data_IF_517023919389
#
_entry.id   IF_517023919389
#
_cell.length_a   1.000
_cell.length_b   1.000
_cell.length_c   1.000
_cell.angle_alpha   90.00
_cell.angle_beta   90.00
_cell.angle_gamma   90.00
#
_symmetry.space_group_name_H-M   'P 1'
#
loop_
_entity.id
_entity.type
_entity.pdbx_description
1 polymer ?
#
# COMPACT_ATOMS: atom_id res chain seq x y z
N UNK A 1 13.61 -13.23 -7.12
CA UNK A 1 12.43 -12.17 -6.47
C UNK A 1 12.95 -11.32 -8.05
N UNK A 2 12.07 -10.93 -8.59
CA UNK A 2 12.80 -9.91 -10.35
C UNK A 2 12.71 -8.22 -9.59
N UNK A 3 13.66 -7.86 -10.48
CA UNK A 3 13.89 -6.29 -10.55
C UNK A 3 12.30 -5.47 -9.93
N UNK A 4 11.87 -5.80 -10.70
CA UNK A 4 10.47 -4.99 -10.86
C UNK A 4 9.64 -5.06 -9.59
N UNK A 5 9.73 -6.78 -9.06
CA UNK A 5 8.51 -7.19 -7.80
C UNK A 5 9.63 -6.45 -6.47
N UNK A 6 11.23 -6.00 -6.71
CA UNK A 6 11.61 -5.63 -5.50
C UNK A 6 11.29 -4.09 -5.69
N UNK A 7 11.38 -3.15 -6.52
CA UNK A 7 11.18 -1.99 -6.75
C UNK A 7 9.60 -1.56 -6.44
N UNK A 8 8.90 -2.95 -6.44
CA UNK A 8 7.37 -2.42 -6.23
C UNK A 8 7.11 -2.67 -4.33
N UNK A 9 8.14 -3.63 -3.99
CA UNK A 9 7.94 -3.94 -2.64
C UNK A 9 8.89 -2.53 -1.92
N UNK A 10 9.95 -2.22 -2.16
CA UNK A 10 10.44 -1.02 -2.09
C UNK A 10 8.98 0.51 -1.90
N UNK A 11 8.59 0.50 -3.08
CA UNK A 11 7.25 1.49 -3.06
C UNK A 11 6.79 1.80 -2.08
N UNK A 12 5.91 0.30 -1.99
CA UNK A 12 5.21 0.18 -0.30
C UNK A 12 5.51 0.83 0.77
N UNK A 13 7.04 0.37 0.97
CA UNK A 13 7.64 0.97 2.65
C UNK A 13 7.23 2.73 2.81
N UNK A 14 7.06 3.44 1.26
CA UNK A 14 7.28 4.43 1.44
C UNK A 14 5.91 5.18 1.18
N UNK A 15 4.83 4.27 1.45
CA UNK A 15 3.12 4.34 1.27
C UNK A 15 3.02 4.88 2.80
N UNK A 16 3.50 4.42 3.70
CA UNK A 16 2.79 4.38 5.03
C UNK A 16 1.84 5.79 5.37
N UNK A 17 3.26 7.26 4.85
CA UNK A 17 2.06 8.22 4.87
C UNK A 17 0.63 8.47 4.09
N UNK A 18 0.95 7.75 3.36
CA UNK A 18 -0.60 8.05 1.86
C UNK A 18 -1.91 7.13 2.24
N UNK A 19 -1.94 5.98 3.28
CA UNK A 19 -2.82 5.52 4.20
C UNK A 19 -3.97 6.39 4.27
N UNK A 20 -4.78 5.78 3.51
CA UNK A 20 -6.39 6.86 3.88
C UNK A 20 -7.66 5.64 4.84
N UNK A 21 -8.08 6.22 5.83
CA UNK A 21 -8.48 6.25 7.19
C UNK A 21 -9.86 6.49 7.22
N UNK A 22 -11.10 5.48 7.35
CA UNK A 22 -12.24 6.06 7.35
C UNK A 22 -12.38 6.18 9.47
N UNK A 23 -13.73 6.59 9.67
CA UNK A 23 -13.83 6.20 11.20
C UNK A 23 -13.48 4.69 11.85
N UNK A 24 -12.33 4.48 12.32
CA UNK A 24 -12.06 3.35 12.64
C UNK A 24 -11.95 2.25 12.16
N UNK A 25 -11.17 2.39 10.35
CA UNK A 25 -10.64 1.55 10.04
C UNK A 25 -9.52 2.00 8.79
N UNK A 26 -8.93 1.27 8.21
CA UNK A 26 -7.97 1.72 6.82
C UNK A 26 -8.64 1.27 5.69
N UNK A 27 -8.63 2.11 5.09
CA UNK A 27 -9.52 2.09 3.36
C UNK A 27 -8.83 1.64 2.65
N UNK A 28 -7.66 1.69 2.35
CA UNK A 28 -6.23 1.81 1.27
C UNK A 28 -5.43 3.01 1.80
N UNK A 29 -4.42 2.50 0.46
CA UNK A 29 -3.34 3.77 0.12
C UNK A 29 -4.84 5.15 -0.25
N UNK A 30 -3.86 5.85 -0.81
CA UNK A 30 -3.74 7.02 -1.91
C UNK A 30 -3.14 6.49 -3.07
N UNK A 31 -3.83 5.59 -4.07
CA UNK A 31 -3.61 5.24 -5.60
C UNK A 31 -3.22 6.00 -6.25
N UNK A 32 -3.40 7.00 -6.47
CA UNK A 32 -3.08 8.72 -7.26
C UNK A 32 -1.75 8.66 -6.84
N UNK A 33 -1.42 8.87 -5.27
CA UNK A 33 0.06 8.93 -4.92
C UNK A 33 0.69 8.63 -5.23
N UNK A 34 0.72 6.87 -5.08
CA UNK A 34 1.35 5.49 -5.00
C UNK A 34 1.37 5.73 -6.50
N UNK A 35 0.78 6.08 -7.13
CA UNK A 35 1.58 6.11 -8.79
C UNK A 35 2.07 6.78 -9.37
N UNK A 36 2.02 8.04 -9.18
CA UNK A 36 2.59 9.62 -9.07
C UNK A 36 3.81 9.07 -8.44
N UNK A 37 4.14 8.28 -6.97
CA UNK A 37 5.25 8.15 -6.43
C UNK A 37 6.35 7.24 -7.30
N UNK A 38 6.02 6.12 -7.31
CA UNK A 38 5.81 5.33 -8.72
C UNK A 38 6.47 5.92 -9.65
N UNK A 39 5.74 6.55 -10.49
CA UNK A 39 6.42 7.20 -11.80
C UNK A 39 7.77 8.18 -11.33
N UNK A 40 7.75 8.86 -10.14
CA UNK A 40 9.04 9.71 -9.98
C UNK A 40 9.93 8.91 -9.54
N UNK A 41 10.48 7.59 -8.72
CA UNK A 41 11.10 6.63 -8.51
C UNK A 41 11.82 6.14 -9.81
N UNK A 42 10.61 6.41 -10.81
CA UNK A 42 11.60 5.65 -12.55
C UNK A 42 11.10 4.27 -12.21
N UNK A 43 10.25 4.03 -11.29
CA UNK A 43 9.33 2.46 -11.10
C UNK A 43 8.15 2.32 -12.76
N UNK A 44 8.11 0.87 -13.33
CA UNK A 44 6.99 0.76 -13.98
C UNK A 44 5.75 0.75 -13.64
N UNK A 45 4.74 2.01 -14.19
CA UNK A 45 3.92 2.58 -13.53
C UNK A 45 2.51 0.95 -13.93
N UNK A 46 2.78 0.36 -15.24
CA UNK A 46 1.91 -0.56 -15.07
C UNK A 46 2.03 -2.08 -14.10
N UNK A 47 3.14 -1.97 -14.21
CA UNK A 47 3.77 -3.01 -12.95
C UNK A 47 3.30 -2.71 -11.80
N UNK A 48 3.51 -1.45 -11.20
CA UNK A 48 3.32 -0.70 -10.07
C UNK A 48 1.66 -0.98 -10.10
N UNK A 49 0.64 -0.60 -10.93
CA UNK A 49 -1.13 -0.42 -10.85
C UNK A 49 -1.48 -2.50 -10.82
N UNK A 50 -0.92 -2.89 -11.46
CA UNK A 50 -1.19 -4.57 -11.73
C UNK A 50 -0.54 -5.23 -9.74
N UNK A 51 0.62 -4.66 -9.31
CA UNK A 51 0.94 -5.69 -8.30
C UNK A 51 0.68 -5.03 -7.15
N UNK A 52 0.28 -3.53 -6.96
CA UNK A 52 -0.05 -3.05 -5.53
C UNK A 52 -1.55 -3.33 -4.91
N UNK A 53 -2.51 -2.94 -6.09
CA UNK A 53 -3.78 -3.86 -5.29
C UNK A 53 -3.80 -4.91 -4.32
N UNK A 54 -3.33 -5.82 -5.22
CA UNK A 54 -2.98 -7.47 -4.18
C UNK A 54 -2.55 -7.13 -2.93
N UNK A 55 -1.17 -6.36 -2.79
CA UNK A 55 -0.56 -5.84 -1.65
C UNK A 55 -1.48 -4.98 -0.80
N UNK A 56 -2.21 -3.85 -1.22
CA UNK A 56 -2.96 -3.14 -0.50
C UNK A 56 -4.02 -3.85 -0.17
N UNK A 57 -4.78 -4.83 -0.29
CA UNK A 57 -5.56 -5.85 0.12
C UNK A 57 -5.16 -6.44 1.42
N UNK A 58 -3.49 -6.78 1.68
CA UNK A 58 -3.14 -7.70 2.19
C UNK A 58 -2.87 -6.48 3.55
N UNK A 59 -2.55 -5.37 2.77
CA UNK A 59 -2.14 -4.61 4.17
C UNK A 59 -3.55 -3.63 5.05
N UNK A 60 -4.47 -3.39 4.49
CA UNK A 60 -5.57 -2.77 4.76
C UNK A 60 -6.42 -4.37 5.63
N UNK A 61 -6.43 -5.09 5.78
CA UNK A 61 -6.74 -6.60 6.27
C UNK A 61 -6.19 -6.36 7.41
N UNK A 62 -4.29 -6.46 7.95
CA UNK A 62 -3.72 -6.56 8.11
C UNK A 62 -4.11 -5.67 9.65
N UNK A 63 -4.12 -4.24 9.23
CA UNK A 63 -3.88 -3.20 9.94
C UNK A 63 -5.15 -3.12 10.76
N UNK A 64 -6.32 -3.70 10.01
CA UNK A 64 -7.87 -3.86 10.46
C UNK A 64 -7.72 -4.49 11.55
N UNK A 65 -7.40 -5.95 11.06
CA UNK A 65 -7.06 -6.72 12.61
C UNK A 65 -6.33 -6.60 13.71
N UNK A 66 -5.32 -5.39 13.71
CA UNK A 66 -4.63 -5.25 14.45
C UNK A 66 -5.40 -3.83 14.93
N UNK A 67 -5.68 -2.88 14.84
CA UNK A 67 -6.61 -2.03 14.96
C UNK A 67 -8.17 -2.83 16.13
N UNK A 68 -8.82 -3.88 15.49
CA UNK A 68 -9.41 -4.63 16.38
C UNK A 68 -8.89 -5.45 17.41
N UNK A 69 -7.73 -5.51 17.43
CA UNK A 69 -7.16 -6.45 18.26
C UNK A 69 -6.91 -5.57 19.79
N UNK A 70 -6.02 -4.29 19.46
CA UNK A 70 -5.94 -3.06 20.55
C UNK A 70 -7.73 -2.60 21.24
N UNK A 71 -8.47 -2.98 20.09
CA UNK A 71 -9.83 -2.23 20.71
C UNK A 71 -10.67 -3.37 21.78
N UNK A 72 -9.69 -4.73 21.53
CA UNK A 72 -10.70 -5.47 22.59
C UNK A 72 -9.97 -6.31 23.48
N UNK A 73 -8.15 -5.29 23.85
CA UNK A 73 -7.47 -6.00 24.66
C UNK A 73 -7.48 -5.00 26.09
#
# INVERSE_FOLDING_TARGET
MTVEGWQVWDLTQRLGGQLRIAPGAVIGWDMGAALSLAQALGINRLITAELLPEIEAVMVRKLNEQMEGRRNG
#
